data_IF_702812021102
#
_entry.id   IF_702812021102
#
_cell.length_a   1.000
_cell.length_b   1.000
_cell.length_c   1.000
_cell.angle_alpha   90.00
_cell.angle_beta   90.00
_cell.angle_gamma   90.00
#
_symmetry.space_group_name_H-M   'P 1'
#
loop_
_entity.id
_entity.type
_entity.pdbx_description
1 polymer ?
#
# COMPACT_ATOMS: atom_id res chain seq x y z
N UNK A 1 -15.60 6.31 -1.81
CA UNK A 1 -14.04 6.63 -2.71
C UNK A 1 -14.50 5.34 -3.88
N UNK A 2 -14.00 5.85 -5.20
CA UNK A 2 -13.96 5.26 -6.19
C UNK A 2 -12.98 3.71 -5.94
N UNK A 3 -13.60 2.58 -6.76
CA UNK A 3 -13.27 1.33 -6.39
C UNK A 3 -11.78 1.30 -7.23
N UNK A 4 -10.69 0.72 -6.44
CA UNK A 4 -9.55 0.49 -7.00
C UNK A 4 -9.66 -0.43 -8.36
N UNK A 5 -9.13 0.36 -9.46
CA UNK A 5 -9.57 -0.10 -10.49
C UNK A 5 -9.13 -1.96 -11.16
N UNK A 6 -7.72 -2.24 -10.37
CA UNK A 6 -7.46 -3.67 -10.67
C UNK A 6 -7.61 -4.69 -9.44
N UNK A 7 -8.56 -4.58 -8.71
CA UNK A 7 -8.79 -5.31 -6.99
C UNK A 7 -8.30 -6.36 -7.39
N UNK A 8 -8.60 -7.12 -8.73
CA UNK A 8 -8.29 -8.44 -8.58
C UNK A 8 -6.96 -8.67 -8.83
N UNK A 9 -6.01 -7.83 -9.14
CA UNK A 9 -4.10 -8.03 -9.32
C UNK A 9 -3.78 -7.74 -8.23
N UNK A 10 -4.84 -7.54 -7.35
CA UNK A 10 -4.00 -7.11 -5.85
C UNK A 10 -3.90 -8.32 -5.03
N UNK A 11 -3.22 -8.79 -4.69
CA UNK A 11 -3.13 -10.00 -4.32
C UNK A 11 -2.03 -10.43 -3.04
N UNK A 12 -1.78 -10.29 -2.01
CA UNK A 12 -0.51 -10.48 -0.98
C UNK A 12 -0.66 -11.31 0.12
N UNK A 13 -0.13 -12.62 -0.14
CA UNK A 13 -0.10 -13.94 0.86
C UNK A 13 0.31 -13.52 2.05
N UNK A 14 -0.93 -13.36 3.00
CA UNK A 14 -0.48 -13.09 4.63
C UNK A 14 -1.01 -14.02 5.31
N UNK A 15 -1.02 -14.36 6.76
CA UNK A 15 -1.99 -14.35 7.86
C UNK A 15 -2.62 -13.43 8.39
N UNK A 16 -4.00 -13.21 8.46
CA UNK A 16 -4.28 -12.77 9.43
C UNK A 16 -4.11 -13.09 10.98
N UNK A 17 -3.15 -12.32 11.45
CA UNK A 17 -2.40 -12.88 12.74
C UNK A 17 -3.54 -12.07 13.92
N UNK A 18 -4.17 -10.93 14.10
CA UNK A 18 -4.88 -10.36 14.97
C UNK A 18 -6.05 -9.39 14.82
N UNK A 19 -7.04 -9.56 15.14
CA UNK A 19 -7.96 -8.60 15.54
C UNK A 19 -8.00 -7.57 17.11
N UNK A 20 -7.53 -6.62 16.51
CA UNK A 20 -7.46 -5.88 17.60
C UNK A 20 -8.61 -4.75 18.08
N UNK A 21 -9.03 -4.92 18.74
CA UNK A 21 -10.82 -4.19 19.30
C UNK A 21 -10.13 -2.66 19.42
N UNK A 22 -10.61 -1.46 18.63
CA UNK A 22 -10.51 0.11 19.04
C UNK A 22 -11.37 0.07 20.27
N UNK A 23 -10.72 1.04 21.32
CA UNK A 23 -10.97 1.38 22.38
C UNK A 23 -12.23 2.09 22.26
N UNK A 24 -12.91 2.14 23.39
CA UNK A 24 -14.09 2.79 23.64
C UNK A 24 -13.97 4.41 24.19
N UNK A 25 -14.12 5.43 23.60
CA UNK A 25 -13.55 6.79 23.31
C UNK A 25 -14.49 7.42 24.56
N UNK A 26 -14.44 8.50 25.54
CA UNK A 26 -15.07 9.48 26.28
C UNK A 26 -16.11 9.59 26.07
N UNK A 27 -16.46 9.79 24.73
CA UNK A 27 -17.56 10.46 23.84
C UNK A 27 -18.72 9.07 23.15
N UNK A 28 -18.24 8.51 24.13
CA UNK A 28 -19.03 7.26 23.62
C UNK A 28 -18.85 6.49 22.27
N UNK A 29 -17.81 6.80 21.25
CA UNK A 29 -17.72 6.33 20.09
C UNK A 29 -16.50 4.90 20.40
N UNK A 30 -16.52 4.00 19.68
CA UNK A 30 -15.04 2.86 19.61
C UNK A 30 -14.48 3.60 18.33
N UNK A 31 -13.10 3.18 18.66
CA UNK A 31 -12.45 3.69 17.48
C UNK A 31 -11.99 2.58 16.75
N UNK A 32 -12.10 2.43 15.59
CA UNK A 32 -11.98 1.39 14.65
C UNK A 32 -10.50 0.21 15.00
N UNK A 33 -11.28 -1.04 14.55
CA UNK A 33 -10.17 -2.09 14.85
C UNK A 33 -9.17 -2.07 13.87
N UNK A 34 -7.86 -2.37 14.21
CA UNK A 34 -6.88 -2.59 13.90
C UNK A 34 -6.50 -4.05 13.55
N UNK A 35 -6.66 -4.18 12.15
CA UNK A 35 -6.15 -5.55 11.76
C UNK A 35 -4.70 -6.20 11.32
N UNK A 36 -3.79 -6.91 12.28
CA UNK A 36 -2.71 -7.28 11.89
C UNK A 36 -2.63 -8.30 10.79
N UNK A 37 -1.70 -8.25 9.85
CA UNK A 37 -1.58 -9.28 8.97
C UNK A 37 -0.19 -9.10 8.97
N UNK A 38 0.67 -10.58 8.86
CA UNK A 38 2.03 -10.94 9.11
C UNK A 38 2.21 -11.76 7.75
N UNK A 39 3.67 -11.13 7.00
CA UNK A 39 3.44 -11.45 5.74
C UNK A 39 4.60 -12.82 6.02
N UNK A 40 5.21 -13.32 4.87
CA UNK A 40 5.90 -14.16 4.32
C UNK A 40 7.32 -13.91 5.30
N UNK A 41 7.72 -12.80 4.90
CA UNK A 41 9.08 -12.24 5.02
C UNK A 41 8.99 -11.89 6.95
N UNK A 42 8.15 -12.39 7.59
CA UNK A 42 8.04 -11.93 9.19
C UNK A 42 8.04 -11.20 9.52
N UNK A 43 7.43 -9.74 8.80
CA UNK A 43 6.80 -8.41 9.04
C UNK A 43 5.57 -8.48 9.12
N UNK A 44 4.82 -7.90 10.23
CA UNK A 44 3.63 -7.46 10.32
C UNK A 44 2.77 -6.46 9.86
N UNK A 45 1.63 -5.80 8.83
CA UNK A 45 1.34 -4.96 8.90
C UNK A 45 -0.04 -4.48 9.63
N UNK A 46 -0.48 -3.45 10.41
CA UNK A 46 -1.49 -3.28 10.80
C UNK A 46 -1.92 -2.45 9.93
N UNK A 47 -3.29 -2.66 9.77
CA UNK A 47 -4.28 -2.30 9.08
C UNK A 47 -5.70 -1.74 9.59
N UNK A 48 -6.05 -0.85 9.24
CA UNK A 48 -7.88 -0.12 9.92
C UNK A 48 -8.45 -0.13 9.28
N UNK A 49 -9.01 -1.06 9.29
CA UNK A 49 -10.33 -1.71 8.78
C UNK A 49 -11.65 -0.90 8.75
N UNK A 50 -12.01 0.26 8.07
CA UNK A 50 -12.84 1.62 7.79
C UNK A 50 -13.83 1.16 7.56
N UNK A 51 -14.11 0.34 7.04
CA UNK A 51 -15.46 -0.42 6.13
C UNK A 51 -15.90 -2.24 6.60
N UNK A 52 -15.20 -2.52 7.49
CA UNK A 52 -15.35 -3.64 7.58
C UNK A 52 -15.73 -5.09 6.92
N UNK A 53 -14.31 -4.78 6.13
CA UNK A 53 -14.55 -5.69 4.89
C UNK A 53 -14.20 -6.87 5.55
N UNK A 54 -13.16 -6.80 6.47
CA UNK A 54 -12.19 -8.45 6.79
C UNK A 54 -13.38 -9.25 7.95
N UNK A 55 -13.63 -9.98 8.04
CA UNK A 55 -14.84 -10.95 8.70
C UNK A 55 -13.68 -11.51 10.03
N UNK A 56 -13.59 -10.39 11.25
CA UNK A 56 -12.91 -11.21 12.39
C UNK A 56 -12.90 -12.58 12.40
N UNK A 57 -13.71 -13.31 12.78
CA UNK A 57 -13.91 -14.97 12.42
C UNK A 57 -12.37 -15.62 11.83
N UNK A 58 -11.84 -14.58 10.82
CA UNK A 58 -10.99 -15.50 9.81
C UNK A 58 -9.90 -15.16 10.50
N UNK A 59 -9.36 -14.33 12.23
CA UNK A 59 -8.40 -14.49 12.57
C UNK A 59 -7.57 -15.92 12.39
N UNK A 60 -6.22 -15.86 13.07
CA UNK A 60 -5.29 -17.02 12.35
C UNK A 60 -5.26 -17.67 10.95
N UNK A 61 -5.86 -17.16 9.91
CA UNK A 61 -6.21 -17.83 8.91
C UNK A 61 -5.02 -17.47 7.75
N UNK A 62 -4.81 -18.51 6.56
CA UNK A 62 -3.94 -18.00 6.10
C UNK A 62 -4.59 -17.50 4.69
N UNK A 63 -4.44 -16.68 3.57
CA UNK A 63 -5.45 -16.08 2.55
C UNK A 63 -4.43 -14.89 1.88
N UNK A 64 -5.15 -14.35 1.08
CA UNK A 64 -4.31 -13.59 0.41
C UNK A 64 -5.32 -11.97 0.76
N UNK A 65 -4.78 -11.24 1.26
CA UNK A 65 -4.88 -9.58 1.76
C UNK A 65 -4.83 -8.81 0.65
N UNK A 66 -5.84 -7.60 0.14
CA UNK A 66 -6.18 -7.40 -0.59
C UNK A 66 -5.70 -5.68 -0.19
N UNK A 67 -4.36 -5.16 -0.28
CA UNK A 67 -3.87 -4.15 0.26
C UNK A 67 -3.76 -3.05 -0.70
N UNK A 68 -4.10 -1.89 -0.66
CA UNK A 68 -3.66 -0.52 -1.33
C UNK A 68 -2.75 0.68 -0.47
N UNK A 69 -1.98 1.17 -0.74
CA UNK A 69 -0.69 2.11 -0.34
C UNK A 69 -1.65 3.26 -0.50
N UNK A 70 -1.70 3.99 0.08
CA UNK A 70 -2.51 5.37 -0.06
C UNK A 70 -1.35 6.72 0.27
N UNK A 71 -1.81 7.58 -0.15
CA UNK A 71 -1.17 8.70 0.12
C UNK A 71 0.73 8.78 -0.23
N UNK A 72 1.32 7.86 -1.09
CA UNK A 72 2.45 7.36 -0.77
C UNK A 72 3.21 8.48 -1.16
N UNK A 73 4.39 8.54 -1.19
CA UNK A 73 6.03 9.10 -2.27
C UNK A 73 5.93 7.81 -2.69
N UNK A 74 6.20 8.31 -4.28
CA UNK A 74 6.65 7.04 -5.20
C UNK A 74 7.82 7.35 -6.28
N UNK A 75 8.96 6.87 -6.23
CA UNK A 75 10.45 7.36 -6.80
C UNK A 75 10.92 5.96 -7.66
N UNK A 76 11.17 6.24 -8.97
CA UNK A 76 12.16 5.07 -9.24
C UNK A 76 13.55 5.02 -8.45
N UNK A 77 14.04 3.24 -8.28
CA UNK A 77 14.85 3.07 -7.50
C UNK A 77 16.17 3.41 -8.19
N UNK A 78 17.17 4.03 -7.58
CA UNK A 78 18.44 4.05 -8.28
C UNK A 78 19.02 2.39 -9.12
N UNK A 79 19.21 2.39 -10.25
CA UNK A 79 20.39 1.88 -10.86
C UNK A 79 21.51 1.07 -9.88
N UNK A 80 21.48 -0.59 -10.04
CA UNK A 80 22.33 -1.39 -8.85
C UNK A 80 21.97 -1.19 -7.89
N UNK A 81 20.69 -0.80 -7.27
CA UNK A 81 19.97 -0.86 -6.05
C UNK A 81 19.14 -1.51 -5.72
N UNK A 82 18.43 -1.96 -6.86
CA UNK A 82 17.37 -2.46 -6.73
C UNK A 82 16.87 -4.19 -5.58
N UNK A 83 15.80 -3.74 -4.86
CA UNK A 83 15.45 -3.78 -3.73
C UNK A 83 13.35 -4.50 -4.23
N UNK A 84 13.30 -5.62 -3.56
CA UNK A 84 12.19 -5.99 -3.65
C UNK A 84 11.59 -6.78 -2.30
N UNK A 85 10.12 -6.44 -1.75
CA UNK A 85 9.97 -6.52 -0.39
C UNK A 85 9.15 -5.95 0.27
N UNK A 86 8.71 -5.61 0.64
CA UNK A 86 7.98 -4.60 2.00
C UNK A 86 8.97 -4.71 2.97
N UNK A 87 9.17 -3.38 3.43
CA UNK A 87 10.17 -3.59 4.76
C UNK A 87 9.23 -2.11 5.52
N UNK A 88 9.16 -2.61 7.01
CA UNK A 88 8.66 -1.64 8.25
C UNK A 88 9.87 -0.18 7.78
N UNK A 89 9.48 0.82 8.41
CA UNK A 89 10.05 1.99 8.30
C UNK A 89 11.03 2.40 9.48
N UNK A 90 12.64 2.84 8.42
CA UNK A 90 14.02 2.92 9.26
C UNK A 90 13.32 3.41 10.96
N UNK A 91 13.69 2.72 11.87
CA UNK A 91 13.93 2.95 13.54
C UNK A 91 12.79 2.26 13.92
N UNK A 92 12.26 1.37 13.38
CA UNK A 92 10.73 0.47 13.71
C UNK A 92 11.15 -0.73 14.18
N UNK A 93 11.72 -1.32 15.56
CA UNK A 93 12.13 -2.12 16.12
C UNK A 93 11.57 -3.46 16.55
N UNK A 94 9.92 -2.74 16.48
CA UNK A 94 8.81 -4.21 16.66
C UNK A 94 8.69 -5.38 15.42
N UNK A 95 9.00 -4.93 14.24
CA UNK A 95 8.77 -5.73 13.18
C UNK A 95 7.09 -5.91 12.90
N UNK A 96 6.36 -5.11 13.37
CA UNK A 96 4.92 -4.44 12.89
C UNK A 96 5.14 -2.78 12.25
N UNK A 97 4.45 -2.66 11.44
CA UNK A 97 4.17 -1.51 11.06
C UNK A 97 2.95 -1.29 10.25
N UNK A 98 2.62 0.32 10.61
CA UNK A 98 1.15 0.62 9.79
C UNK A 98 1.63 1.63 8.96
N UNK A 99 2.69 2.03 8.22
CA UNK A 99 3.12 2.62 7.22
C UNK A 99 4.38 2.25 6.41
N UNK A 100 4.33 0.83 5.98
CA UNK A 100 5.04 -0.26 5.31
C UNK A 100 5.75 1.12 4.23
N UNK A 101 7.21 0.37 4.03
CA UNK A 101 8.15 0.93 2.60
C UNK A 101 7.44 -0.20 1.84
N UNK A 102 7.63 0.10 0.64
CA UNK A 102 7.20 -0.94 -0.40
C UNK A 102 8.59 -0.57 -1.92
N UNK A 103 9.37 -1.90 -1.71
CA UNK A 103 10.35 -1.67 -3.30
C UNK A 103 9.57 -2.81 -4.07
N UNK A 104 9.17 -2.68 -5.30
CA UNK A 104 8.62 -4.00 -6.34
C UNK A 104 9.01 -3.25 -7.74
N UNK A 105 8.32 -3.88 -8.69
CA UNK A 105 8.11 -3.79 -10.07
C UNK A 105 6.60 -3.76 -10.29
N UNK A 106 6.71 -2.57 -11.41
CA UNK A 106 5.49 -1.75 -11.76
C UNK A 106 4.90 -3.02 -12.31
N UNK A 107 3.89 -3.83 -12.50
CA UNK A 107 3.20 -4.51 -13.09
C UNK A 107 1.49 -4.26 -14.10
N UNK A 108 0.98 -3.01 -13.80
CA UNK A 108 0.36 -1.84 -14.49
C UNK A 108 0.14 -0.85 -13.94
N UNK A 109 -0.44 0.25 -14.70
CA UNK A 109 -0.41 1.75 -14.24
C UNK A 109 -1.53 2.24 -15.25
N UNK A 110 -3.09 1.78 -14.05
CA UNK A 110 -4.29 2.20 -14.90
C UNK A 110 -4.63 3.42 -15.00
N UNK A 111 -4.00 4.37 -13.81
CA UNK A 111 -4.36 5.78 -13.98
C UNK A 111 -2.70 6.11 -14.13
N UNK A 112 -2.70 7.66 -14.96
CA UNK A 112 -2.11 8.20 -14.68
C UNK A 112 -2.49 9.64 -15.48
N UNK A 113 -2.95 10.59 -14.44
CA UNK A 113 -3.37 12.14 -14.34
C UNK A 113 -2.38 13.09 -14.26
N UNK A 114 -2.07 13.70 -15.60
CA UNK A 114 -0.95 14.87 -15.16
C UNK A 114 -1.96 15.99 -15.11
N UNK A 115 -2.42 16.82 -13.99
CA UNK A 115 -2.58 18.77 -14.52
C UNK A 115 -1.69 19.56 -14.03
N UNK A 116 -1.91 20.34 -15.36
CA UNK A 116 -0.42 21.52 -15.01
C UNK A 116 -1.32 22.81 -15.91
N UNK A 117 -0.90 23.75 -15.64
CA UNK A 117 -1.49 24.97 -15.98
C UNK A 117 -2.41 26.30 -14.76
N UNK A 118 -2.43 25.59 -14.00
CA UNK A 118 -3.58 26.62 -12.98
C UNK A 118 -2.12 27.44 -11.35
N UNK A 119 -1.16 26.35 -10.93
CA UNK A 119 -0.54 26.65 -9.55
C UNK A 119 0.97 26.27 -10.28
N UNK A 120 1.90 26.81 -9.30
CA UNK A 120 3.32 26.66 -9.73
C UNK A 120 4.07 25.24 -8.83
N UNK A 121 2.97 24.24 -9.30
CA UNK A 121 3.21 22.60 -9.25
C UNK A 121 2.56 22.32 -10.37
N UNK A 122 2.80 21.55 -10.25
CA UNK A 122 2.24 20.08 -11.41
C UNK A 122 1.08 19.19 -10.32
N UNK A 123 0.56 18.17 -10.70
CA UNK A 123 -0.04 17.61 -9.98
C UNK A 123 -0.05 16.29 -10.82
N UNK A 124 0.37 15.05 -10.05
CA UNK A 124 -0.03 13.89 -10.57
C UNK A 124 -1.15 13.15 -9.70
N UNK A 125 -2.16 12.57 -10.29
CA UNK A 125 -3.03 11.33 -9.64
C UNK A 125 -2.51 10.36 -10.51
N UNK A 126 -2.39 9.22 -9.49
CA UNK A 126 -1.82 7.70 -10.07
C UNK A 126 -2.02 6.64 -9.50
N UNK A 127 -3.16 5.59 -10.11
CA UNK A 127 -3.01 4.26 -9.45
C UNK A 127 -1.69 3.29 -10.25
N UNK A 128 -1.06 2.13 -9.72
CA UNK A 128 -0.67 1.33 -10.25
C UNK A 128 -0.61 0.00 -9.03
N UNK A 129 -0.14 -1.24 -9.73
CA UNK A 129 -0.05 -2.33 -9.34
C UNK A 129 1.26 -2.35 -8.84
N UNK A 130 1.88 -2.90 -7.89
CA UNK A 130 2.89 -3.59 -7.88
C UNK A 130 3.86 -4.78 -7.32
N UNK A 131 4.46 -5.57 -8.23
CA UNK A 131 4.69 -7.21 -7.79
C UNK A 131 6.16 -6.58 -6.91
N UNK A 132 5.66 -6.59 -5.26
CA UNK A 132 6.79 -7.01 -4.44
C UNK A 132 7.17 -8.56 -4.12
N UNK A 133 7.26 -8.82 -4.84
CA UNK A 133 8.13 -10.83 -4.80
C UNK A 133 7.30 -11.68 -4.29
N UNK A 134 6.33 -11.30 -2.95
CA UNK A 134 5.54 -12.38 -2.41
C UNK A 134 4.43 -12.48 -3.04
N UNK A 135 4.30 -11.01 -3.77
CA UNK A 135 2.59 -11.13 -4.42
C UNK A 135 2.65 -9.78 -5.06
N UNK A 136 1.15 -9.00 -4.67
CA UNK A 136 1.35 -7.56 -5.39
C UNK A 136 0.27 -6.64 -4.29
N UNK A 137 0.95 -5.69 -4.87
CA UNK A 137 0.09 -4.80 -3.91
C UNK A 137 -0.62 -3.49 -5.10
N UNK A 138 -1.48 -2.41 -4.40
CA UNK A 138 -1.93 -1.82 -5.22
C UNK A 138 -1.29 -0.68 -4.64
N UNK A 139 -1.36 0.65 -6.00
CA UNK A 139 -0.72 1.83 -4.87
C UNK A 139 -1.93 3.13 -5.87
N UNK A 140 -2.43 3.89 -5.04
CA UNK A 140 -3.05 5.16 -5.40
C UNK A 140 -2.94 6.03 -4.37
N UNK A 141 -1.64 6.86 -5.05
CA UNK A 141 -1.37 8.45 -5.01
C UNK A 141 -1.21 9.70 -5.58
N UNK A 142 -1.56 10.94 -4.83
CA UNK A 142 -1.47 11.89 -5.31
C UNK A 142 -0.10 12.57 -5.28
N UNK A 143 0.66 12.72 -6.30
CA UNK A 143 2.00 13.52 -5.87
C UNK A 143 1.59 15.32 -6.78
N UNK A 144 2.38 16.07 -6.17
CA UNK A 144 2.88 17.48 -6.04
C UNK A 144 4.52 17.87 -6.54
N UNK A 145 4.50 18.50 -7.31
CA UNK A 145 5.94 19.05 -7.32
C UNK A 145 6.15 19.78 -8.91
N UNK A 146 7.24 20.72 -8.15
CA UNK A 146 7.49 21.92 -9.48
C UNK A 146 8.12 21.30 -10.67
N UNK A 147 8.53 20.21 -10.54
CA UNK A 147 9.33 19.30 -11.81
C UNK A 147 8.69 17.91 -11.41
N UNK A 148 7.33 17.17 -12.04
CA UNK A 148 7.29 15.65 -12.01
C UNK A 148 8.30 14.58 -12.07
N UNK A 149 8.56 14.99 -13.76
CA UNK A 149 9.57 13.93 -14.37
C UNK A 149 10.78 14.27 -13.39
N UNK A 150 11.39 15.35 -12.96
CA UNK A 150 12.58 15.10 -12.22
C UNK A 150 12.37 14.68 -10.49
N UNK A 151 11.30 14.89 -10.08
CA UNK A 151 11.08 13.93 -8.85
C UNK A 151 10.79 12.59 -8.85
N UNK A 152 10.15 11.83 -10.07
CA UNK A 152 9.48 10.90 -10.43
C UNK A 152 10.89 10.01 -10.80
N UNK A 153 12.07 10.79 -11.11
CA UNK A 153 13.07 10.54 -12.09
C UNK A 153 12.65 9.82 -13.42
N UNK A 154 11.26 9.70 -13.94
CA UNK A 154 10.85 9.95 -15.48
C UNK A 154 9.16 10.88 -15.18
N UNK A 155 9.15 10.63 -16.93
CA UNK A 155 7.98 11.67 -16.88
C UNK A 155 6.77 10.54 -16.57
N UNK A 156 6.67 9.34 -16.65
CA UNK A 156 5.67 8.53 -16.41
C UNK A 156 6.18 6.95 -16.39
N UNK A 157 5.60 6.17 -15.45
CA UNK A 157 5.94 5.05 -14.71
C UNK A 157 5.37 3.77 -15.80
N UNK A 158 5.88 2.95 -16.31
CA UNK A 158 5.76 1.76 -16.97
C UNK A 158 6.12 0.49 -16.80
N UNK A 159 5.04 -0.84 -17.14
CA UNK A 159 5.63 -2.13 -16.99
C UNK A 159 7.08 -2.36 -16.59
N UNK A 160 7.47 -3.23 -15.38
CA UNK A 160 8.71 -3.15 -15.57
C UNK A 160 9.64 -2.10 -14.94
N UNK A 161 9.23 -0.78 -14.97
CA UNK A 161 9.86 -0.04 -13.76
C UNK A 161 9.83 -0.33 -12.22
N UNK A 162 11.43 -0.29 -11.37
CA UNK A 162 11.30 -0.62 -10.14
C UNK A 162 11.58 0.35 -9.26
N UNK A 163 10.14 0.90 -8.74
CA UNK A 163 9.76 1.73 -7.82
C UNK A 163 10.15 1.68 -6.30
N UNK A 164 10.43 2.60 -5.36
CA UNK A 164 10.49 2.62 -4.22
C UNK A 164 9.09 3.39 -3.65
N UNK A 165 8.35 2.84 -2.78
CA UNK A 165 6.81 3.59 -2.35
C UNK A 165 7.43 3.38 -1.05
N UNK A 166 6.95 4.98 -0.20
CA UNK A 166 6.93 5.38 1.36
C UNK A 166 6.29 5.94 1.36
N UNK A 167 6.01 6.54 2.89
CA UNK A 167 5.22 7.36 3.61
C UNK A 167 3.63 6.73 3.53
N UNK A 168 3.41 5.15 3.55
CA UNK A 168 2.49 5.01 3.20
C UNK A 168 1.19 4.68 3.91
N UNK A 169 -0.12 5.08 3.87
CA UNK A 169 -1.09 4.79 4.50
C UNK A 169 -1.71 3.46 4.08
N UNK A 170 -1.99 2.10 4.91
CA UNK A 170 -2.39 1.22 4.07
C UNK A 170 -4.07 1.45 4.35
N UNK A 171 -4.80 0.78 3.02
CA UNK A 171 -6.41 0.50 3.08
C UNK A 171 -6.56 -0.82 2.77
N UNK A 172 -7.24 -1.67 3.22
CA UNK A 172 -7.74 -2.66 2.66
C UNK A 172 -8.70 -2.95 1.78
N UNK A 173 -9.10 -3.82 0.98
CA UNK A 173 -10.47 -4.19 0.05
C UNK A 173 -10.49 -5.46 0.16
N UNK A 174 -9.99 -6.99 0.59
CA UNK A 174 -10.59 -7.77 0.53
C UNK A 174 -9.87 -8.31 1.23
N UNK A 175 -9.84 -9.60 1.87
CA UNK A 175 -9.21 -11.28 2.54
C UNK A 175 -9.78 -12.22 2.16
N UNK A 176 -9.46 -12.91 0.95
CA UNK A 176 -9.62 -14.50 0.59
C UNK A 176 -8.52 -15.26 1.38
N UNK A 177 -9.62 -16.04 1.79
CA UNK A 177 -9.01 -17.32 2.73
C UNK A 177 -8.60 -18.54 1.97
N UNK A 178 -7.08 -18.83 1.92
CA UNK A 178 -6.76 -20.06 1.44
C UNK A 178 -7.37 -21.39 2.07
N UNK A 179 -7.81 -21.96 1.53
CA UNK A 179 -8.17 -23.24 1.65
C UNK A 179 -7.49 -24.34 2.51
#
# INVERSE_FOLDING_TARGET
>A
MPRFPLLDRVALPATFDSYVQGNLHPDGRRYLPLLIFKLAGGISIGVVDRHHIVDPELEGRAGLVKLVFLLSSVELQPPGTSRQGIWTEPHNRSGMTTMPEAYGSVVAVPSWEVEQGHLPYDSLYTELVLDVGDGTIGVRTHVTADNLAAKLGKEQFAVGDKIMVSRSRVDILGFDVSG
#
